data_IF_090183165785
#
_entry.id   IF_090183165785
#
_cell.length_a   1.000
_cell.length_b   1.000
_cell.length_c   1.000
_cell.angle_alpha   90.00
_cell.angle_beta   90.00
_cell.angle_gamma   90.00
#
_symmetry.space_group_name_H-M   'P 1'
#
loop_
_entity.id
_entity.type
_entity.pdbx_description
1 polymer ?
#
# COMPACT_ATOMS: atom_id res chain seq x y z
N UNK A 1 4.60 41.18 -12.72
CA UNK A 1 5.13 39.71 -12.46
C UNK A 1 5.60 39.91 -10.60
N UNK A 2 5.24 40.73 -9.90
CA UNK A 2 4.80 41.16 -8.17
C UNK A 2 4.07 40.12 -7.81
N UNK A 3 2.74 39.70 -8.80
CA UNK A 3 1.27 39.18 -8.09
C UNK A 3 1.50 37.84 -8.23
N UNK A 4 2.25 37.22 -8.91
CA UNK A 4 2.60 35.85 -9.43
C UNK A 4 3.44 34.90 -7.80
N UNK A 5 4.27 36.04 -7.26
CA UNK A 5 5.29 35.69 -6.77
C UNK A 5 4.61 35.73 -4.79
N UNK A 6 3.39 36.31 -4.93
CA UNK A 6 2.68 36.47 -3.81
C UNK A 6 2.08 35.23 -3.26
N UNK A 7 1.54 34.41 -4.05
CA UNK A 7 0.53 33.34 -4.73
C UNK A 7 1.35 32.34 -4.12
N UNK A 8 2.61 32.18 -4.77
CA UNK A 8 3.20 30.99 -4.82
C UNK A 8 3.62 30.76 -3.36
N UNK A 9 4.02 31.88 -2.96
CA UNK A 9 4.86 31.91 -1.40
C UNK A 9 3.95 31.82 -0.13
N UNK A 10 1.80 32.19 -0.14
CA UNK A 10 1.26 31.86 0.25
C UNK A 10 0.80 30.17 0.67
N UNK A 11 0.88 29.38 -1.02
CA UNK A 11 -0.27 28.13 -1.00
C UNK A 11 1.22 27.43 -0.09
N UNK A 12 2.46 27.81 -0.44
CA UNK A 12 3.60 26.68 0.20
C UNK A 12 3.23 27.21 1.75
N UNK A 13 3.11 28.15 2.49
CA UNK A 13 2.78 28.31 3.87
C UNK A 13 2.09 27.69 4.46
N UNK A 14 0.48 27.61 3.66
CA UNK A 14 -0.73 27.05 4.05
C UNK A 14 -0.28 25.47 3.95
N UNK A 15 0.15 24.76 3.15
CA UNK A 15 0.42 23.64 2.90
C UNK A 15 1.50 23.10 4.25
N UNK A 16 2.03 23.83 4.31
CA UNK A 16 3.04 23.55 5.84
C UNK A 16 2.08 23.53 7.17
N UNK A 17 1.40 24.53 7.04
CA UNK A 17 -0.14 24.79 8.33
C UNK A 17 -0.68 23.77 8.33
N UNK A 18 -1.20 22.99 7.16
CA UNK A 18 -2.13 22.05 6.84
C UNK A 18 -1.78 20.75 7.28
N UNK A 19 -0.18 20.66 6.84
CA UNK A 19 0.60 19.30 7.36
C UNK A 19 0.77 19.38 8.56
N UNK A 20 1.29 20.50 9.27
CA UNK A 20 0.80 20.63 10.72
C UNK A 20 0.07 20.61 11.34
N UNK A 21 -1.24 20.85 10.81
CA UNK A 21 -2.38 20.74 11.37
C UNK A 21 -2.69 19.17 11.52
N UNK A 22 -2.50 18.40 10.16
CA UNK A 22 -3.00 16.95 10.27
C UNK A 22 -2.34 16.60 11.28
N UNK A 23 -1.01 16.46 11.65
CA UNK A 23 0.33 15.84 12.58
C UNK A 23 -0.35 16.54 13.96
N UNK A 24 -0.45 17.64 14.35
CA UNK A 24 -0.80 18.12 15.53
C UNK A 24 -2.50 18.11 15.86
N UNK A 25 -3.37 17.40 15.15
CA UNK A 25 -4.57 17.52 15.19
C UNK A 25 -5.44 16.51 16.31
N UNK A 26 -4.60 15.35 15.73
CA UNK A 26 -5.12 14.12 16.03
C UNK A 26 -4.94 13.45 17.48
N UNK A 27 -4.24 14.24 18.58
CA UNK A 27 -3.88 13.89 19.38
C UNK A 27 -4.02 15.21 20.54
N UNK A 28 -5.20 14.79 21.30
CA UNK A 28 -5.26 15.07 23.13
C UNK A 28 -5.06 14.34 23.83
N UNK A 29 -4.03 13.80 23.68
CA UNK A 29 -3.16 12.40 24.37
C UNK A 29 -1.75 12.65 24.65
N UNK A 30 -0.92 13.50 24.47
CA UNK A 30 0.76 13.28 24.85
C UNK A 30 0.70 12.52 25.99
N UNK A 31 1.47 11.15 25.02
CA UNK A 31 2.04 10.13 26.05
C UNK A 31 3.21 10.35 25.36
N UNK A 32 4.30 10.31 26.25
CA UNK A 32 5.51 10.43 26.05
C UNK A 32 6.17 9.28 25.36
N UNK A 33 6.95 9.38 23.90
CA UNK A 33 7.65 8.43 23.33
C UNK A 33 8.94 8.03 24.05
N UNK A 34 8.97 6.66 25.04
CA UNK A 34 10.19 6.22 25.43
C UNK A 34 10.85 5.47 23.87
N UNK A 35 11.85 6.11 23.40
CA UNK A 35 12.40 5.36 22.30
C UNK A 35 13.17 4.15 22.35
N UNK A 36 12.05 2.75 22.55
CA UNK A 36 12.94 1.61 23.16
C UNK A 36 13.30 1.24 21.56
N UNK A 37 14.84 1.31 21.08
CA UNK A 37 15.44 0.60 20.61
C UNK A 37 15.35 -0.74 19.88
N UNK A 38 15.09 -1.33 19.18
CA UNK A 38 14.80 -2.84 19.01
C UNK A 38 16.02 -3.12 18.10
N UNK A 39 16.76 -4.04 19.58
CA UNK A 39 17.76 -5.09 18.33
C UNK A 39 17.32 -5.64 17.37
N UNK A 40 17.23 -5.19 15.98
CA UNK A 40 17.33 -5.67 14.92
C UNK A 40 18.04 -6.90 14.86
N UNK A 41 17.70 -8.05 15.22
CA UNK A 41 17.60 -9.43 14.49
C UNK A 41 16.86 -9.67 13.51
N UNK A 42 17.84 -8.90 12.53
CA UNK A 42 16.60 -9.90 10.97
C UNK A 42 17.08 -11.08 10.88
N UNK A 43 16.11 -12.12 12.06
CA UNK A 43 15.71 -13.20 11.69
C UNK A 43 13.68 -13.54 10.91
N UNK A 44 13.90 -13.92 9.90
CA UNK A 44 12.23 -14.26 9.41
C UNK A 44 11.89 -15.22 10.39
N UNK A 45 11.09 -14.69 11.26
CA UNK A 45 9.90 -15.05 12.28
C UNK A 45 9.05 -16.67 10.84
N UNK A 46 10.02 -17.50 10.74
CA UNK A 46 9.13 -18.57 10.10
C UNK A 46 7.81 -19.02 10.65
N UNK A 47 6.42 -18.65 9.98
CA UNK A 47 5.54 -18.65 11.09
C UNK A 47 5.61 -20.63 11.22
N UNK A 48 5.89 -21.64 12.28
CA UNK A 48 6.04 -22.46 12.68
C UNK A 48 4.82 -23.10 12.38
N UNK A 49 4.95 -23.86 11.41
CA UNK A 49 4.10 -24.45 10.77
C UNK A 49 3.55 -25.74 12.42
N UNK A 50 2.63 -25.66 12.74
CA UNK A 50 2.15 -26.81 13.44
C UNK A 50 1.26 -27.61 13.28
N UNK A 51 1.79 -28.75 12.86
CA UNK A 51 0.82 -29.99 11.82
C UNK A 51 -0.20 -30.22 13.30
N UNK A 52 -1.45 -29.80 12.86
CA UNK A 52 -2.49 -30.21 13.32
C UNK A 52 -2.52 -31.69 12.72
N UNK A 53 -2.00 -32.82 13.24
CA UNK A 53 -2.33 -34.00 13.03
C UNK A 53 -3.09 -34.68 13.33
N UNK A 54 -4.54 -34.26 12.35
CA UNK A 54 -5.92 -34.95 12.04
C UNK A 54 -5.44 -36.50 12.26
N UNK A 55 -5.21 -36.83 13.76
CA UNK A 55 -5.43 -38.63 13.89
C UNK A 55 -6.95 -39.06 13.55
N UNK A 56 -6.56 -39.39 12.05
CA UNK A 56 -7.24 -40.39 11.44
C UNK A 56 -6.54 -41.94 12.24
N UNK A 57 -7.48 -42.45 13.57
CA UNK A 57 -6.80 -43.87 13.92
C UNK A 57 -7.91 -44.75 12.98
N UNK A 58 -6.52 -45.17 12.18
CA UNK A 58 -6.63 -46.52 11.48
C UNK A 58 -6.11 -47.72 12.34
N UNK A 59 -7.03 -48.08 12.67
CA UNK A 59 -6.59 -49.55 13.51
C UNK A 59 -6.59 -50.92 12.38
N UNK A 60 -5.50 -50.69 12.17
CA UNK A 60 -5.34 -51.61 11.35
C UNK A 60 -5.07 -53.04 12.01
N UNK A 61 -5.91 -54.24 12.11
CA UNK A 61 -5.46 -55.37 13.07
C UNK A 61 -4.71 -56.19 11.51
N UNK A 62 -3.70 -56.72 12.05
CA UNK A 62 -3.05 -57.75 11.38
C UNK A 62 -3.64 -59.23 10.97
N UNK A 63 -3.33 -59.44 10.07
CA UNK A 63 -3.61 -60.96 9.69
C UNK A 63 -4.53 -61.82 9.23
N UNK A 64 -4.78 -61.76 7.64
CA UNK A 64 -5.31 -62.36 6.89
C UNK A 64 -4.90 -62.47 5.22
N UNK A 65 -4.13 -63.57 4.71
CA UNK A 65 -4.16 -63.47 3.22
C UNK A 65 -5.46 -64.56 2.38
N UNK A 66 -5.92 -63.49 1.79
CA UNK A 66 -6.46 -63.47 0.23
C UNK A 66 -7.17 -62.43 -0.46
N UNK A 67 -7.62 -62.33 -1.46
CA UNK A 67 -8.04 -61.36 -2.37
C UNK A 67 -9.40 -61.73 -2.63
N UNK A 68 -10.06 -60.56 -1.96
CA UNK A 68 -11.62 -60.54 -2.23
C UNK A 68 -11.46 -59.18 -2.90
N UNK A 69 -12.07 -58.98 -4.19
CA UNK A 69 -12.55 -57.71 -4.77
C UNK A 69 -13.41 -56.95 -4.31
N UNK A 70 -13.66 -55.71 -3.51
CA UNK A 70 -14.51 -54.85 -3.23
C UNK A 70 -15.04 -54.17 -3.75
N UNK A 71 -15.70 -54.85 -4.94
CA UNK A 71 -16.98 -53.92 -5.45
C UNK A 71 -17.35 -52.98 -4.82
N UNK A 72 -17.36 -51.78 -4.71
CA UNK A 72 -17.36 -50.56 -4.16
C UNK A 72 -19.13 -50.36 -4.78
N UNK A 73 -19.89 -50.67 -4.55
CA UNK A 73 -21.44 -49.89 -5.16
C UNK A 73 -21.77 -49.10 -4.32
N UNK A 74 -21.17 -47.74 -5.62
CA UNK A 74 -21.46 -46.59 -5.01
C UNK A 74 -22.91 -46.08 -5.53
N UNK A 75 -24.23 -46.26 -4.97
CA UNK A 75 -25.29 -46.18 -4.89
C UNK A 75 -24.87 -44.56 -5.41
N UNK A 76 -24.84 -44.22 -6.74
CA UNK A 76 -25.39 -42.72 -7.43
C UNK A 76 -26.85 -42.27 -7.14
N UNK A 77 -27.03 -41.46 -6.13
CA UNK A 77 -28.06 -40.53 -6.10
C UNK A 77 -28.01 -39.54 -6.64
N UNK A 78 -28.09 -39.22 -7.55
CA UNK A 78 -28.18 -38.26 -8.23
C UNK A 78 -29.61 -37.05 -7.76
N UNK A 79 -29.86 -37.19 -6.94
CA UNK A 79 -30.19 -35.93 -6.00
C UNK A 79 -29.29 -34.54 -7.09
N UNK A 80 -30.28 -34.16 -8.02
CA UNK A 80 -29.65 -33.02 -9.04
C UNK A 80 -30.64 -31.88 -8.59
N UNK A 81 -29.58 -31.78 -7.33
CA UNK A 81 -29.74 -30.24 -6.54
C UNK A 81 -29.60 -29.18 -7.81
N UNK A 82 -30.33 -28.57 -8.10
CA UNK A 82 -30.42 -27.19 -8.86
C UNK A 82 -29.33 -26.42 -8.11
N UNK A 83 -28.27 -26.52 -8.23
CA UNK A 83 -26.83 -25.67 -7.77
C UNK A 83 -27.88 -23.86 -7.67
N UNK A 84 -28.04 -23.11 -6.34
CA UNK A 84 -28.43 -22.14 -6.33
C UNK A 84 -27.75 -20.94 -7.18
N UNK A 85 -28.16 -20.36 -8.39
CA UNK A 85 -27.91 -19.46 -8.84
C UNK A 85 -27.05 -18.56 -8.13
N UNK A 86 -25.50 -18.76 -7.89
CA UNK A 86 -25.26 -17.55 -6.93
C UNK A 86 -24.49 -16.47 -7.74
N UNK A 87 -25.47 -14.83 -7.59
CA UNK A 87 -25.35 -14.10 -8.07
C UNK A 87 -24.26 -13.51 -8.22
N UNK A 88 -23.60 -13.27 -8.76
CA UNK A 88 -22.05 -13.30 -8.72
C UNK A 88 -22.32 -11.51 -9.11
N UNK A 89 -21.74 -10.51 -8.27
CA UNK A 89 -21.94 -8.91 -8.19
C UNK A 89 -20.82 -8.68 -8.84
N UNK A 90 -21.30 -7.70 -9.92
CA UNK A 90 -20.56 -7.39 -11.13
C UNK A 90 -18.96 -6.87 -10.33
N UNK A 91 -19.07 -6.45 -9.03
CA UNK A 91 -18.05 -6.31 -9.13
C UNK A 91 -17.01 -7.38 -8.54
N UNK A 92 -17.46 -8.52 -8.12
CA UNK A 92 -16.64 -9.53 -8.13
C UNK A 92 -15.63 -9.89 -9.03
N UNK A 93 -16.41 -10.21 -10.33
CA UNK A 93 -16.37 -10.19 -11.62
C UNK A 93 -15.00 -9.10 -11.97
N UNK A 94 -15.04 -7.48 -11.53
CA UNK A 94 -14.07 -7.18 -12.20
C UNK A 94 -13.28 -7.39 -10.98
N UNK A 95 -12.80 -7.59 -9.84
CA UNK A 95 -11.88 -8.12 -8.90
C UNK A 95 -10.88 -9.63 -9.50
N UNK A 96 -11.68 -10.31 -9.85
CA UNK A 96 -11.26 -11.58 -9.90
C UNK A 96 -10.57 -11.37 -11.38
N UNK A 97 -11.34 -10.76 -12.30
CA UNK A 97 -10.68 -10.27 -13.82
C UNK A 97 -9.12 -9.76 -13.35
N UNK A 98 -9.19 -8.67 -12.80
CA UNK A 98 -8.11 -7.86 -12.58
C UNK A 98 -6.88 -8.56 -11.81
N UNK A 99 -7.46 -9.42 -10.68
CA UNK A 99 -6.84 -10.62 -10.12
C UNK A 99 -5.92 -11.73 -10.96
N UNK A 100 -6.54 -11.95 -11.93
CA UNK A 100 -5.87 -12.94 -12.87
C UNK A 100 -5.42 -12.04 -13.94
N UNK A 101 -5.74 -11.24 -14.56
CA UNK A 101 -5.03 -10.22 -15.60
C UNK A 101 -3.31 -9.99 -14.47
N UNK A 102 -3.37 -9.75 -13.64
CA UNK A 102 -1.82 -9.26 -12.74
C UNK A 102 -1.58 -10.01 -12.21
N UNK A 103 -1.96 -11.56 -11.89
CA UNK A 103 -1.09 -12.32 -11.07
C UNK A 103 0.35 -13.49 -11.64
N UNK A 104 0.60 -12.96 -12.98
CA UNK A 104 1.75 -13.29 -13.77
C UNK A 104 2.97 -12.19 -12.79
N UNK A 105 2.05 -10.97 -12.45
CA UNK A 105 3.31 -10.10 -12.45
C UNK A 105 3.65 -10.23 -11.15
N UNK A 106 2.62 -10.35 -10.00
CA UNK A 106 2.75 -10.76 -8.56
C UNK A 106 3.75 -12.10 -8.47
N UNK A 107 3.26 -13.11 -9.16
CA UNK A 107 4.31 -14.08 -9.32
C UNK A 107 5.90 -14.14 -9.95
N UNK A 108 6.05 -13.20 -10.50
CA UNK A 108 7.42 -12.83 -10.87
C UNK A 108 7.44 -12.02 -9.86
N UNK A 109 7.12 -10.96 -9.66
CA UNK A 109 8.06 -10.14 -8.27
C UNK A 109 8.34 -10.91 -7.19
N UNK A 110 7.19 -12.40 -6.42
CA UNK A 110 7.57 -12.92 -5.41
C UNK A 110 8.79 -13.54 -6.17
N UNK A 111 8.66 -14.75 -7.16
CA UNK A 111 9.89 -14.93 -7.21
C UNK A 111 11.45 -14.25 -6.90
N UNK A 112 11.60 -13.15 -7.51
CA UNK A 112 12.42 -12.15 -7.49
C UNK A 112 12.88 -11.64 -5.96
N UNK A 113 11.74 -11.56 -5.33
CA UNK A 113 12.30 -10.73 -4.36
C UNK A 113 11.79 -11.43 -2.71
N UNK A 114 11.60 -13.48 -3.45
CA UNK A 114 11.31 -14.26 -2.26
C UNK A 114 10.22 -13.58 -1.55
N UNK A 115 8.87 -13.05 -2.30
CA UNK A 115 7.86 -12.82 -1.63
C UNK A 115 7.75 -11.34 -1.16
N UNK A 116 8.77 -10.56 -0.75
CA UNK A 116 9.20 -9.46 -0.03
C UNK A 116 8.48 -8.03 -0.96
N UNK A 117 8.61 -7.95 -2.03
CA UNK A 117 8.32 -6.71 -3.07
C UNK A 117 6.43 -6.51 -2.50
N UNK A 118 5.69 -7.27 -2.33
CA UNK A 118 4.30 -7.29 -1.89
C UNK A 118 3.67 -7.51 -0.74
N UNK A 119 4.87 -7.74 0.34
CA UNK A 119 4.47 -7.91 1.34
C UNK A 119 4.07 -6.31 2.16
N UNK A 120 3.22 -6.20 3.26
CA UNK A 120 2.71 -5.21 3.75
C UNK A 120 2.41 -5.59 5.13
N UNK A 121 3.09 -3.84 5.70
CA UNK A 121 2.85 -3.97 7.54
C UNK A 121 1.43 -4.75 7.44
N UNK A 122 1.61 -4.74 9.00
CA UNK A 122 0.51 -5.46 9.89
C UNK A 122 0.29 -3.86 11.01
N UNK A 123 -0.92 -3.49 10.80
CA UNK A 123 -1.38 -2.57 10.92
C UNK A 123 -2.44 -2.69 12.65
N UNK A 124 -2.21 -3.31 13.05
CA UNK A 124 -3.35 -4.05 14.51
C UNK A 124 -2.49 -3.51 15.29
N UNK A 125 -3.87 -2.66 16.38
CA UNK A 125 -4.86 -2.74 16.77
C UNK A 125 -5.58 -1.51 15.64
N UNK A 126 -4.98 -1.05 14.71
CA UNK A 126 -5.83 0.32 13.98
C UNK A 126 -6.06 -0.33 12.90
N UNK A 127 -7.25 0.44 12.48
CA UNK A 127 -8.64 -0.26 11.70
C UNK A 127 -9.01 1.48 11.01
N UNK A 128 -10.10 1.21 10.16
CA UNK A 128 -10.64 2.13 9.33
C UNK A 128 -11.36 2.72 10.13
N UNK A 129 -11.64 2.32 11.32
CA UNK A 129 -12.94 2.88 12.31
C UNK A 129 -12.28 3.83 13.60
N UNK A 130 -10.79 3.60 13.82
CA UNK A 130 -9.49 4.50 14.72
C UNK A 130 -9.70 5.26 14.08
N UNK A 131 -9.10 6.54 15.45
CA UNK A 131 -8.32 7.88 15.19
C UNK A 131 -7.28 8.04 14.59
N UNK A 132 -6.65 6.71 14.68
CA UNK A 132 -5.37 6.83 14.22
C UNK A 132 -5.54 6.48 12.24
N UNK A 133 -6.21 5.48 12.28
CA UNK A 133 -6.58 5.03 11.10
C UNK A 133 -6.78 5.60 10.12
N UNK A 134 -7.98 6.64 10.79
CA UNK A 134 -8.74 7.99 9.58
C UNK A 134 -7.91 9.14 9.40
N UNK A 135 -6.56 9.38 10.48
CA UNK A 135 -5.85 9.81 10.08
C UNK A 135 -4.75 9.85 8.71
N UNK A 136 -4.29 8.26 9.41
CA UNK A 136 -3.55 7.59 8.37
C UNK A 136 -4.09 7.80 6.76
N UNK A 137 -5.55 7.40 6.70
CA UNK A 137 -5.91 7.21 5.39
C UNK A 137 -6.23 8.93 4.94
N UNK A 138 -6.07 9.70 5.65
CA UNK A 138 -6.17 11.27 5.22
C UNK A 138 -4.87 11.74 5.34
N UNK A 139 -4.55 11.37 5.22
CA UNK A 139 -2.58 11.89 4.54
C UNK A 139 -3.01 11.42 3.17
N UNK A 140 -3.36 10.68 2.46
CA UNK A 140 -3.72 10.45 0.82
C UNK A 140 -4.24 12.16 0.35
N UNK A 141 -5.03 12.68 1.64
CA UNK A 141 -5.58 13.85 0.68
C UNK A 141 -4.52 14.78 0.34
N UNK A 142 -3.42 14.95 0.43
CA UNK A 142 -2.03 15.62 0.40
C UNK A 142 -1.96 15.49 -1.06
N UNK A 143 -2.06 13.68 -1.79
CA UNK A 143 -1.94 13.69 -3.50
C UNK A 143 -3.03 14.30 -4.07
N UNK A 144 -4.54 14.16 -3.30
CA UNK A 144 -5.33 14.93 -4.18
C UNK A 144 -5.30 16.13 -4.25
N UNK A 145 -5.03 16.95 -3.26
CA UNK A 145 -4.73 18.65 -2.91
C UNK A 145 -3.76 19.33 -3.91
N UNK A 146 -2.60 18.14 -4.21
CA UNK A 146 -1.63 18.01 -4.78
C UNK A 146 -2.19 18.02 -6.15
N UNK A 147 -2.53 17.36 -6.81
CA UNK A 147 -2.93 16.66 -7.78
C UNK A 147 -4.07 17.88 -8.62
N UNK A 148 -4.85 18.58 -8.00
CA UNK A 148 -5.61 19.32 -8.39
C UNK A 148 -5.03 20.78 -8.52
N UNK A 149 -4.15 21.26 -7.69
CA UNK A 149 -2.99 22.29 -7.97
C UNK A 149 -2.41 22.25 -8.96
N UNK A 150 -1.61 21.12 -9.55
CA UNK A 150 -1.03 20.94 -10.90
C UNK A 150 -2.16 20.35 -11.73
N UNK A 151 -3.54 20.04 -11.95
CA UNK A 151 -3.93 20.00 -13.32
C UNK A 151 -3.96 21.24 -13.84
N UNK A 152 -3.70 23.29 -13.59
CA UNK A 152 -4.00 23.88 -14.39
C UNK A 152 -2.72 24.28 -15.22
N UNK A 153 -1.13 23.67 -14.73
CA UNK A 153 -0.37 23.59 -15.33
C UNK A 153 0.48 22.78 -15.53
N UNK A 154 -0.06 21.30 -15.72
CA UNK A 154 0.16 20.40 -16.28
C UNK A 154 -1.22 19.13 -16.39
N UNK A 155 -2.21 18.85 -16.82
CA UNK A 155 -3.58 17.99 -16.82
C UNK A 155 -3.23 16.98 -16.23
N UNK A 156 -2.01 15.77 -17.28
CA UNK A 156 -1.63 14.73 -17.06
C UNK A 156 -1.42 14.14 -15.71
N UNK A 157 0.01 15.36 -15.30
CA UNK A 157 0.30 14.96 -13.76
C UNK A 157 -0.46 14.80 -13.05
N UNK A 158 -1.08 16.25 -12.74
CA UNK A 158 -2.42 16.04 -12.26
C UNK A 158 -3.23 15.08 -12.13
N UNK A 159 -3.77 14.87 -13.16
CA UNK A 159 -4.55 13.45 -12.52
C UNK A 159 -3.75 12.22 -12.53
N UNK A 160 -2.63 12.33 -12.93
CA UNK A 160 -1.71 10.81 -12.85
C UNK A 160 -1.59 10.80 -10.74
N UNK A 161 -1.64 12.17 -10.07
CA UNK A 161 -1.19 12.58 -9.12
C UNK A 161 -3.16 11.97 -8.62
N UNK A 162 -3.58 12.52 -9.05
CA UNK A 162 -5.12 11.94 -8.23
C UNK A 162 -4.93 10.28 -8.25
N UNK A 163 -5.29 9.57 -9.83
CA UNK A 163 -5.26 7.93 -9.58
C UNK A 163 -4.15 7.55 -8.45
N UNK A 164 -3.24 8.34 -8.20
CA UNK A 164 -2.05 7.56 -6.93
C UNK A 164 -2.75 7.72 -5.74
N UNK A 165 -3.29 9.03 -5.62
CA UNK A 165 -4.29 9.22 -4.29
C UNK A 165 -5.08 7.91 -4.15
N UNK A 166 -6.14 7.92 -4.67
CA UNK A 166 -7.18 6.82 -4.60
C UNK A 166 -6.24 5.81 -4.76
N UNK A 167 -5.51 4.95 -5.44
CA UNK A 167 -4.60 3.76 -5.28
C UNK A 167 -3.91 3.38 -4.27
N UNK A 168 -3.76 4.72 -3.84
CA UNK A 168 -3.21 4.56 -2.41
C UNK A 168 -3.81 4.19 -1.17
N UNK A 169 -5.22 5.31 -0.98
CA UNK A 169 -6.23 5.23 -0.04
C UNK A 169 -6.45 4.28 -0.22
N UNK A 170 -7.19 3.03 -1.24
CA UNK A 170 -7.83 1.94 -1.28
C UNK A 170 -6.76 0.77 -0.93
N UNK A 171 -5.86 1.11 -1.05
CA UNK A 171 -4.34 -0.24 -0.58
C UNK A 171 -4.03 0.36 0.93
N UNK A 172 -4.29 1.51 1.43
CA UNK A 172 -4.14 1.83 2.99
C UNK A 172 -5.49 1.07 3.49
N UNK A 173 -6.43 1.52 3.00
CA UNK A 173 -8.38 1.05 3.54
C UNK A 173 -8.43 -0.15 3.56
N UNK A 174 -8.20 -1.07 2.75
CA UNK A 174 -7.95 -2.15 2.42
C UNK A 174 -7.07 -3.38 3.27
N UNK A 175 -5.86 -2.51 3.57
CA UNK A 175 -4.56 -3.17 4.50
C UNK A 175 -5.42 -3.07 6.01
N UNK A 176 -6.01 -1.95 6.30
CA UNK A 176 -6.51 -1.37 7.51
C UNK A 176 -7.58 -2.43 7.99
N UNK A 177 -8.34 -2.70 7.37
CA UNK A 177 -9.65 -3.28 7.31
C UNK A 177 -9.26 -4.86 7.39
N UNK A 178 -8.54 -5.63 6.78
CA UNK A 178 -7.84 -7.05 6.84
C UNK A 178 -7.68 -7.84 7.99
N UNK A 179 -6.72 -6.85 9.11
CA UNK A 179 -6.41 -6.94 10.16
C UNK A 179 -7.46 -6.74 11.21
N UNK A 180 -8.33 -6.04 10.99
CA UNK A 180 -9.77 -5.68 12.07
C UNK A 180 -10.84 -7.25 12.25
N UNK A 181 -10.28 -8.26 11.53
CA UNK A 181 -11.83 -9.46 11.32
C UNK A 181 -11.12 -10.44 12.04
N UNK A 182 -9.70 -10.90 12.37
CA UNK A 182 -9.48 -12.04 12.44
C UNK A 182 -7.97 -12.19 13.56
N UNK A 183 -7.43 -11.15 13.78
CA UNK A 183 -6.14 -11.11 14.71
C UNK A 183 -4.91 -12.04 13.76
N UNK A 184 -5.19 -12.60 12.99
CA UNK A 184 -4.27 -13.53 12.44
C UNK A 184 -3.72 -12.79 11.22
N UNK A 185 -2.73 -12.93 10.90
CA UNK A 185 -1.75 -12.82 9.64
C UNK A 185 -2.03 -13.74 8.89
N UNK A 186 -3.22 -13.72 7.82
CA UNK A 186 -3.90 -14.29 6.74
C UNK A 186 -3.01 -13.10 5.62
N UNK A 187 -2.14 -13.28 4.78
CA UNK A 187 -1.59 -12.84 3.62
C UNK A 187 -3.34 -12.84 2.42
N UNK A 188 -3.88 -11.48 2.04
CA UNK A 188 -4.81 -11.46 1.55
C UNK A 188 -4.59 -10.96 0.11
N UNK A 189 -4.70 -11.80 -0.51
CA UNK A 189 -4.36 -11.33 -2.14
C UNK A 189 -5.41 -10.13 -2.53
N UNK A 190 -6.31 -9.81 -2.09
CA UNK A 190 -6.94 -8.14 -2.25
C UNK A 190 -5.75 -7.25 -2.04
N UNK A 191 -5.21 -7.40 -0.43
CA UNK A 191 -4.52 -5.96 -0.38
C UNK A 191 -2.97 -6.07 -1.24
N UNK A 192 -2.59 -7.27 -1.16
CA UNK A 192 -1.37 -7.16 -2.37
C UNK A 192 -1.65 -7.22 -3.65
N UNK A 193 -3.15 -7.29 -4.25
CA UNK A 193 -3.76 -6.80 -5.61
C UNK A 193 -3.23 -4.98 -5.14
N UNK A 194 -4.61 -4.48 -4.40
CA UNK A 194 -3.99 -2.68 -3.96
C UNK A 194 -3.02 -2.40 -3.77
N UNK A 195 -1.83 -2.99 -3.55
CA UNK A 195 -0.37 -2.79 -3.45
C UNK A 195 -0.27 -2.68 -4.30
N UNK A 196 -0.28 -3.61 -5.35
CA UNK A 196 0.71 -3.51 -6.50
C UNK A 196 -0.13 -2.16 -7.83
N UNK A 197 -1.46 -2.27 -7.59
CA UNK A 197 -1.93 -0.96 -8.22
C UNK A 197 -1.40 0.17 -7.73
N UNK A 198 -1.20 0.18 -6.43
CA UNK A 198 -0.70 1.12 -5.82
C UNK A 198 0.62 1.63 -6.31
N UNK A 199 1.56 0.88 -6.16
CA UNK A 199 2.71 0.90 -7.29
C UNK A 199 3.30 1.21 -8.12
N UNK A 200 2.21 0.59 -9.01
CA UNK A 200 2.34 1.35 -10.60
C UNK A 200 1.81 2.44 -10.81
N UNK A 201 0.82 3.16 -9.55
CA UNK A 201 0.68 4.74 -9.81
C UNK A 201 1.88 5.69 -9.64
N UNK A 202 1.90 5.19 -8.10
CA UNK A 202 3.38 5.70 -7.04
C UNK A 202 4.37 6.05 -8.34
N UNK A 203 5.32 4.54 -8.44
CA UNK A 203 6.30 4.81 -9.34
C UNK A 203 5.87 5.84 -10.91
N UNK A 204 4.81 5.51 -11.98
CA UNK A 204 4.15 5.83 -12.88
C UNK A 204 4.43 7.73 -12.54
N UNK A 205 3.94 8.21 -11.02
CA UNK A 205 3.82 9.31 -11.01
C UNK A 205 5.12 10.65 -11.03
N UNK A 206 6.12 9.44 -10.11
CA UNK A 206 7.59 9.83 -9.66
C UNK A 206 8.16 9.98 -11.02
N UNK A 207 7.88 8.64 -11.61
CA UNK A 207 8.93 9.24 -12.87
C UNK A 207 8.42 9.57 -14.16
N UNK A 208 7.07 10.04 -14.02
CA UNK A 208 6.58 11.24 -14.99
C UNK A 208 6.74 12.53 -14.47
N UNK A 209 6.76 12.72 -13.37
CA UNK A 209 6.89 13.89 -12.38
C UNK A 209 8.48 14.72 -12.85
N UNK A 210 9.75 13.54 -12.72
CA UNK A 210 11.27 13.76 -13.25
C UNK A 210 11.33 13.88 -14.80
N UNK A 211 10.74 13.17 -15.26
CA UNK A 211 10.62 13.47 -16.63
C UNK A 211 9.90 14.52 -17.24
N UNK A 212 8.71 15.19 -16.80
CA UNK A 212 8.60 16.19 -16.88
C UNK A 212 9.31 17.69 -16.34
N UNK A 213 9.69 17.13 -15.55
CA UNK A 213 10.97 18.55 -14.66
C UNK A 213 11.69 18.88 -15.84
N UNK A 214 12.86 17.56 -16.39
CA UNK A 214 13.69 17.70 -17.35
C UNK A 214 12.84 17.86 -18.13
N UNK A 215 12.17 17.33 -19.15
CA UNK A 215 11.63 17.68 -20.54
C UNK A 215 11.09 19.09 -20.91
N UNK A 216 10.43 19.98 -19.79
CA UNK A 216 10.20 20.98 -19.69
C UNK A 216 11.44 22.39 -19.84
N UNK A 217 12.43 21.98 -19.15
CA UNK A 217 13.61 22.42 -18.84
C UNK A 217 14.33 23.10 -19.78
N UNK A 218 14.74 24.79 -20.16
CA UNK A 218 15.27 25.10 -21.35
C UNK A 218 16.57 24.82 -20.80
N UNK A 219 16.90 24.52 -20.06
CA UNK A 219 18.33 24.45 -19.41
C UNK A 219 19.15 23.60 -20.04
N UNK A 220 20.22 23.04 -20.36
CA UNK A 220 21.08 22.06 -20.49
C UNK A 220 21.07 21.48 -18.55
N UNK A 221 21.78 19.98 -18.95
CA UNK A 221 21.47 19.07 -17.88
C UNK A 221 22.00 19.36 -16.64
N UNK A 222 23.66 19.75 -16.97
CA UNK A 222 24.57 20.48 -15.93
C UNK A 222 23.94 21.03 -15.38
N UNK A 223 23.25 22.69 -16.03
CA UNK A 223 22.85 23.50 -15.34
C UNK A 223 21.43 23.21 -14.75
N UNK A 224 20.30 22.39 -15.42
CA UNK A 224 19.18 21.91 -14.77
C UNK A 224 19.41 21.40 -13.13
N UNK A 225 20.70 20.56 -13.32
CA UNK A 225 20.64 19.99 -11.98
C UNK A 225 21.19 20.87 -10.98
N UNK A 226 21.78 22.16 -11.26
CA UNK A 226 22.20 23.02 -10.43
C UNK A 226 20.82 23.67 -9.88
N UNK A 227 19.49 24.04 -10.90
CA UNK A 227 18.94 24.83 -11.01
C UNK A 227 17.57 24.19 -10.17
N UNK A 228 17.49 23.03 -10.09
CA UNK A 228 16.51 22.18 -8.92
C UNK A 228 16.11 22.68 -7.77
N UNK A 229 15.10 23.03 -7.80
CA UNK A 229 14.31 23.49 -6.39
C UNK A 229 14.73 22.59 -5.77
N UNK A 230 15.52 23.19 -4.27
CA UNK A 230 15.83 22.81 -2.75
C UNK A 230 15.21 22.35 -2.54
N UNK A 231 13.80 22.98 -2.18
CA UNK A 231 12.57 22.68 -1.31
C UNK A 231 12.33 20.86 -1.76
N UNK A 232 11.74 20.98 -2.83
CA UNK A 232 11.46 19.88 -4.19
C UNK A 232 12.53 18.33 -3.60
N UNK A 233 13.97 18.72 -3.14
CA UNK A 233 15.22 17.70 -3.48
C UNK A 233 14.91 17.61 -2.54
N UNK A 234 15.31 18.50 -0.91
CA UNK A 234 15.21 17.92 0.31
C UNK A 234 13.63 17.18 0.86
N UNK A 235 12.41 17.61 0.45
CA UNK A 235 11.02 16.75 0.57
C UNK A 235 10.96 15.20 0.14
N UNK A 236 11.83 15.67 -1.45
CA UNK A 236 11.90 13.99 -2.00
C UNK A 236 12.90 13.20 -1.24
N UNK A 237 13.94 13.89 -0.91
CA UNK A 237 15.08 12.80 0.12
C UNK A 237 14.49 12.39 1.04
N UNK A 238 13.83 13.63 2.13
CA UNK A 238 12.94 12.81 3.35
C UNK A 238 11.67 12.10 3.34
N UNK A 239 10.99 12.57 2.39
CA UNK A 239 10.13 11.32 1.73
C UNK A 239 10.72 10.02 1.63
N UNK A 240 11.78 10.00 0.65
CA UNK A 240 12.61 8.18 0.64
C UNK A 240 12.68 7.80 1.68
N UNK A 241 13.23 8.08 2.14
CA UNK A 241 14.37 8.29 3.65
C UNK A 241 13.15 7.76 4.76
N UNK A 242 11.59 8.39 4.99
CA UNK A 242 10.52 7.85 5.28
C UNK A 242 10.14 6.59 4.99
N UNK A 243 10.04 6.36 3.59
CA UNK A 243 9.61 5.38 3.41
C UNK A 243 10.12 3.77 2.73
N UNK A 244 12.03 4.24 3.11
CA UNK A 244 12.98 3.24 3.59
C UNK A 244 13.05 2.71 5.05
N UNK A 245 12.46 3.73 5.97
CA UNK A 245 12.19 3.68 7.24
C UNK A 245 11.11 2.64 7.20
N UNK A 246 10.12 2.91 5.98
CA UNK A 246 8.94 1.94 6.83
C UNK A 246 9.52 0.28 6.36
N UNK A 247 10.14 -0.12 5.83
CA UNK A 247 11.03 -1.46 5.45
C UNK A 247 11.73 -1.83 6.26
N UNK A 248 11.68 -0.82 7.67
CA UNK A 248 12.94 -1.54 9.03
C UNK A 248 11.24 -1.74 9.82
N UNK A 249 10.67 -1.05 9.85
CA UNK A 249 9.25 -1.28 10.86
C UNK A 249 8.22 -1.95 9.86
N UNK A 250 8.06 -3.53 9.90
CA UNK A 250 6.96 -3.92 9.70
C UNK A 250 5.43 -4.17 10.02
N UNK A 251 5.40 -3.51 11.54
CA UNK A 251 4.51 -3.22 12.15
C UNK A 251 3.97 -1.93 12.81
N UNK A 252 2.49 -1.85 13.18
CA UNK A 252 2.46 -0.92 13.91
C UNK A 252 2.36 0.73 13.57
N UNK A 253 2.21 1.45 14.69
CA UNK A 253 2.48 2.84 15.01
C UNK A 253 3.72 3.19 14.44
N UNK A 254 4.58 2.64 14.11
CA UNK A 254 6.01 3.29 13.62
C UNK A 254 6.01 3.62 12.52
N UNK A 255 4.91 2.07 11.50
CA UNK A 255 5.10 1.84 10.16
C UNK A 255 3.91 3.21 9.70
N UNK A 256 2.74 3.28 10.42
CA UNK A 256 1.75 4.37 10.07
C UNK A 256 2.57 5.63 9.82
N UNK A 257 3.35 6.34 11.16
CA UNK A 257 3.45 7.54 11.26
C UNK A 257 4.61 7.70 10.06
N UNK A 258 5.99 6.97 10.23
CA UNK A 258 6.65 7.13 8.83
C UNK A 258 6.26 6.88 7.44
N UNK A 259 4.91 6.18 7.14
CA UNK A 259 4.42 6.17 5.85
C UNK A 259 3.54 7.31 5.81
N UNK A 260 2.81 7.93 6.46
CA UNK A 260 2.37 9.39 6.78
C UNK A 260 2.85 10.42 6.17
N UNK A 261 4.21 10.08 6.79
CA UNK A 261 4.88 11.43 6.50
C UNK A 261 5.53 11.23 5.09
N UNK A 262 5.50 9.92 4.15
CA UNK A 262 6.17 9.73 2.89
C UNK A 262 4.88 10.37 2.43
N UNK A 263 3.88 9.99 2.46
CA UNK A 263 2.79 10.71 1.90
C UNK A 263 2.99 12.34 1.62
N UNK A 264 3.18 12.98 2.62
CA UNK A 264 3.26 14.39 2.89
C UNK A 264 4.32 14.72 2.51
N UNK A 265 5.69 14.33 2.41
CA UNK A 265 7.11 14.93 1.77
C UNK A 265 7.15 14.64 0.59
N UNK A 266 6.49 13.45 -0.09
CA UNK A 266 6.84 13.26 -1.54
C UNK A 266 5.10 13.48 -2.11
N UNK A 267 4.07 14.26 -1.63
CA UNK A 267 3.23 14.72 -2.37
C UNK A 267 3.48 16.40 -2.33
N UNK A 268 4.51 16.79 -1.46
CA UNK A 268 5.05 18.57 -1.81
C UNK A 268 5.89 18.17 -2.55
N UNK A 269 6.91 17.53 -2.72
CA UNK A 269 8.13 17.19 -3.67
C UNK A 269 7.42 16.94 -5.14
N UNK A 270 6.01 16.44 -5.15
CA UNK A 270 5.68 16.80 -6.62
C UNK A 270 5.01 17.71 -6.98
N UNK A 271 4.31 18.57 -6.12
CA UNK A 271 3.34 20.24 -6.16
C UNK A 271 4.94 20.42 -6.67
N UNK A 272 5.99 20.86 -6.18
CA UNK A 272 7.31 21.60 -6.28
C UNK A 272 7.58 21.58 -7.72
N UNK A 273 8.21 19.78 -7.80
CA UNK A 273 8.34 19.62 -9.12
C UNK A 273 7.21 19.65 -10.61
N UNK A 274 6.20 19.41 -10.18
CA UNK A 274 5.29 19.36 -11.04
C UNK A 274 4.72 20.95 -11.20
N UNK A 275 4.87 22.11 -11.08
CA UNK A 275 4.79 23.69 -11.06
C UNK A 275 5.88 24.10 -11.26
N UNK A 276 7.31 23.26 -11.90
CA UNK A 276 7.79 24.08 -12.82
C UNK A 276 7.74 24.09 -14.22
#
# INVERSE_FOLDING_TARGET
>A
MTTLMVTTTTTRMWMMAMMVAVILGGSSTCTAFSVVTPAARFGKVLPHRQGLTHGCSYECKRNQPRPHSCILHQQSNENVETAPTTIVSPFDIVLTTTQNALSPAQEFLDDITDGWALNYANLFPETSRTTVGQAFLATNLAYSIVGVLILPQNWFLGMLVEFTSVASFVYHYTQLEVFAQDNTVVEDKTVRLALMVDYVFAFGTIFATGIAAFVNSPLPIDAFVLALPMDGVVTSTMGVGFLFSCWIWEAGMPYIVLHSLWHLFSAYAGYVFGTM
#
